data_IF_284503819420
#
_entry.id   IF_284503819420
#
_cell.length_a   1.000
_cell.length_b   1.000
_cell.length_c   1.000
_cell.angle_alpha   90.00
_cell.angle_beta   90.00
_cell.angle_gamma   90.00
#
_symmetry.space_group_name_H-M   'P 1'
#
loop_
_entity.id
_entity.type
_entity.pdbx_description
1 polymer ?
#
# COMPACT_ATOMS: atom_id res chain seq x y z
N UNK A 1 -10.93 13.78 9.89
CA UNK A 1 -11.40 12.50 8.75
C UNK A 1 -9.99 12.08 9.06
N UNK A 2 -9.49 10.98 9.60
CA UNK A 2 -8.49 10.36 10.31
C UNK A 2 -7.39 10.09 9.36
N UNK A 3 -6.99 10.08 8.46
CA UNK A 3 -5.82 9.80 7.81
C UNK A 3 -5.42 8.76 8.55
N UNK A 4 -5.21 7.14 7.69
CA UNK A 4 -5.27 5.70 8.64
C UNK A 4 -3.75 6.13 8.68
N UNK A 5 -3.19 5.09 9.49
CA UNK A 5 -1.95 4.93 9.65
C UNK A 5 -1.54 3.81 8.52
N UNK A 6 -1.45 3.92 7.60
CA UNK A 6 -0.35 2.70 7.04
C UNK A 6 1.18 3.39 7.24
N UNK A 7 2.27 2.34 7.35
CA UNK A 7 1.82 0.75 6.90
C UNK A 7 2.29 -0.06 8.47
N UNK A 8 2.33 0.66 9.48
CA UNK A 8 2.87 0.57 10.89
C UNK A 8 1.53 -1.07 11.46
N UNK A 9 0.40 -1.10 10.47
CA UNK A 9 -0.39 -2.11 11.22
C UNK A 9 -0.62 -3.59 10.12
N UNK A 10 -0.03 -3.95 9.38
CA UNK A 10 0.43 -4.69 8.40
C UNK A 10 1.06 -5.95 9.03
N UNK A 11 0.26 -7.42 9.61
CA UNK A 11 0.45 -7.92 9.93
C UNK A 11 2.05 -8.83 8.96
N UNK A 12 3.21 -8.99 9.55
CA UNK A 12 4.08 -9.49 9.04
C UNK A 12 4.31 -11.14 8.64
N UNK A 13 4.09 -11.72 8.06
CA UNK A 13 4.18 -13.27 8.12
C UNK A 13 6.02 -13.75 7.77
N UNK A 14 6.22 -14.18 8.06
CA UNK A 14 7.95 -14.92 8.04
C UNK A 14 7.65 -16.16 7.91
N UNK A 15 6.40 -17.52 7.70
CA UNK A 15 6.42 -18.60 6.99
C UNK A 15 5.57 -18.69 5.73
N UNK A 16 4.97 -17.80 5.63
CA UNK A 16 4.35 -17.36 3.94
C UNK A 16 5.09 -16.50 3.50
N UNK A 17 4.74 -16.63 2.03
CA UNK A 17 4.97 -15.47 0.82
C UNK A 17 4.10 -14.36 1.35
N UNK A 18 5.01 -13.28 1.57
CA UNK A 18 4.02 -11.92 1.76
C UNK A 18 4.75 -10.94 0.97
N UNK A 19 4.05 -9.91 0.68
CA UNK A 19 4.59 -8.65 -0.17
C UNK A 19 5.60 -7.77 0.60
N UNK A 20 6.82 -7.55 -0.19
CA UNK A 20 7.63 -6.67 0.36
C UNK A 20 7.43 -5.69 1.18
N UNK A 21 7.89 -5.17 1.84
CA UNK A 21 7.54 -4.70 3.22
C UNK A 21 8.48 -3.41 2.98
N UNK A 22 9.42 -2.86 1.69
CA UNK A 22 9.97 -1.57 1.45
C UNK A 22 9.07 -1.61 0.33
N UNK A 23 8.63 -2.40 -0.30
CA UNK A 23 7.94 -1.96 -1.85
C UNK A 23 6.25 -1.35 -0.91
N UNK A 24 5.77 -1.88 -0.57
CA UNK A 24 4.63 -1.60 -0.16
C UNK A 24 4.85 -0.14 0.90
N UNK A 25 5.33 0.22 1.62
CA UNK A 25 5.46 1.02 2.51
C UNK A 25 6.30 2.46 1.78
N UNK A 26 6.65 2.12 0.71
CA UNK A 26 6.97 3.20 -0.60
C UNK A 26 5.84 3.58 -0.98
N UNK A 27 5.14 2.71 -1.90
CA UNK A 27 3.90 2.99 -2.32
C UNK A 27 2.93 3.40 -1.49
N UNK A 28 2.69 3.17 0.49
CA UNK A 28 2.09 4.10 1.07
C UNK A 28 2.10 5.40 1.45
N UNK A 29 3.60 5.91 1.56
CA UNK A 29 4.43 6.91 1.51
C UNK A 29 3.93 7.96 0.32
N UNK A 30 3.63 7.33 -0.98
CA UNK A 30 3.16 8.19 -2.23
C UNK A 30 2.06 8.20 -1.98
N UNK A 31 1.08 7.13 -1.99
CA UNK A 31 -0.41 7.23 -1.59
C UNK A 31 -0.91 8.36 -0.87
N UNK A 32 -0.19 8.63 0.24
CA UNK A 32 -0.56 9.60 1.47
C UNK A 32 -0.08 10.43 1.18
N UNK A 33 1.26 10.89 0.41
CA UNK A 33 1.53 12.23 -0.13
C UNK A 33 0.31 12.46 -1.30
N UNK A 34 0.29 11.58 -1.91
CA UNK A 34 -1.43 12.33 -3.40
C UNK A 34 -2.31 12.94 -2.11
N UNK A 35 -2.62 12.10 -1.23
CA UNK A 35 -4.25 12.45 -0.77
C UNK A 35 -3.88 13.41 0.28
N UNK A 36 -2.54 13.87 0.78
CA UNK A 36 -3.04 15.08 1.64
C UNK A 36 -2.23 16.26 0.47
N UNK A 37 -2.15 16.04 -0.89
CA UNK A 37 -1.99 17.20 -1.62
C UNK A 37 -0.75 17.80 -1.57
N UNK A 38 0.28 17.17 -1.47
CA UNK A 38 1.59 17.23 -1.73
C UNK A 38 2.67 16.99 -2.85
N UNK A 39 3.18 17.87 -3.13
CA UNK A 39 3.57 17.65 -4.26
C UNK A 39 4.80 16.74 -4.52
N UNK A 40 4.11 15.54 -5.25
CA UNK A 40 4.66 14.49 -6.21
C UNK A 40 5.27 14.54 -7.52
N UNK A 41 6.20 13.67 -7.96
CA UNK A 41 6.41 13.73 -9.41
C UNK A 41 5.34 13.07 -10.11
N UNK A 42 4.94 12.14 -9.07
CA UNK A 42 3.60 10.71 -9.75
C UNK A 42 2.63 10.77 -8.43
N UNK A 43 1.73 11.32 -8.61
CA UNK A 43 0.45 10.80 -7.57
C UNK A 43 -0.07 10.04 -8.23
N UNK A 44 -0.34 9.16 -6.96
CA UNK A 44 -0.94 7.94 -7.31
C UNK A 44 -2.50 7.68 -7.08
N UNK A 45 -3.00 7.26 -8.22
CA UNK A 45 -4.02 6.99 -9.64
C UNK A 45 -4.94 5.82 -8.49
N UNK A 46 -6.27 5.95 -8.86
CA UNK A 46 -7.13 4.48 -8.45
C UNK A 46 -6.74 3.45 -9.67
N UNK A 47 -6.48 3.86 -10.45
CA UNK A 47 -5.88 3.24 -11.63
C UNK A 47 -4.51 2.35 -11.45
N UNK A 48 -3.19 3.25 -11.04
CA UNK A 48 -2.42 2.74 -10.36
C UNK A 48 -2.34 1.53 -9.72
N UNK A 49 -3.24 2.15 -8.42
CA UNK A 49 -3.72 1.32 -6.93
C UNK A 49 -3.64 -0.32 -8.00
N UNK A 50 -4.74 -0.37 -8.56
CA UNK A 50 -5.17 -1.39 -9.25
C UNK A 50 -4.18 -2.07 -10.03
N UNK A 51 -3.47 -1.77 -10.94
CA UNK A 51 -2.37 -2.30 -11.47
C UNK A 51 -1.35 -2.54 -10.79
N UNK A 52 -0.59 -2.08 -9.52
CA UNK A 52 0.22 -2.34 -8.61
C UNK A 52 0.63 -3.45 -8.45
N UNK A 53 1.39 -4.29 -8.68
CA UNK A 53 1.86 -5.32 -8.31
C UNK A 53 2.88 -5.61 -7.51
N UNK A 54 3.28 -5.82 -6.57
CA UNK A 54 4.55 -5.94 -4.98
C UNK A 54 5.18 -7.34 -5.38
N UNK A 55 6.68 -7.21 -5.27
CA UNK A 55 7.36 -8.62 -5.46
C UNK A 55 6.92 -9.06 -3.83
N UNK A 56 6.72 -10.82 -4.18
CA UNK A 56 6.62 -11.87 -3.42
C UNK A 56 7.67 -11.86 -2.99
N UNK A 57 8.15 -11.48 -1.50
CA UNK A 57 9.33 -11.82 -0.64
C UNK A 57 9.16 -13.39 0.17
N UNK A 58 10.19 -14.36 -0.33
CA UNK A 58 10.24 -15.81 0.04
C UNK A 58 10.96 -16.11 1.18
N UNK A 59 11.85 -15.28 1.18
CA UNK A 59 13.14 -15.64 2.01
C UNK A 59 13.27 -14.41 3.36
N UNK A 60 13.12 -13.31 3.96
CA UNK A 60 13.02 -12.81 4.81
C UNK A 60 11.72 -12.50 5.53
N UNK A 61 10.25 -12.85 4.84
CA UNK A 61 8.63 -12.66 5.34
C UNK A 61 8.78 -11.40 4.50
N UNK A 62 7.17 -10.91 4.78
CA UNK A 62 6.74 -9.96 4.02
C UNK A 62 5.67 -9.49 4.93
N UNK A 63 4.74 -8.75 4.35
CA UNK A 63 3.03 -8.16 4.65
C UNK A 63 2.64 -9.54 4.11
N UNK A 64 1.59 -9.87 5.30
CA UNK A 64 0.64 -10.43 4.54
C UNK A 64 -0.42 -9.80 3.38
N UNK A 65 -0.25 -10.39 2.48
CA UNK A 65 -0.86 -10.10 1.11
C UNK A 65 -2.45 -10.13 1.37
N UNK A 66 -3.42 -10.95 2.22
CA UNK A 66 -4.65 -10.02 2.21
C UNK A 66 -5.04 -8.88 2.86
N UNK A 67 -3.78 -8.74 3.87
CA UNK A 67 -4.07 -7.51 4.47
C UNK A 67 -3.97 -6.48 3.47
N UNK A 68 -2.82 -6.59 2.83
CA UNK A 68 -2.50 -5.25 1.44
C UNK A 68 -3.55 -4.95 0.34
N UNK A 69 -3.77 -6.22 -0.06
CA UNK A 69 -4.76 -6.66 -0.88
C UNK A 69 -6.17 -5.56 -0.53
N UNK A 70 -6.28 -5.82 0.92
CA UNK A 70 -8.00 -5.73 1.38
C UNK A 70 -7.33 -3.78 1.44
N UNK A 71 -5.81 -3.56 1.79
CA UNK A 71 -5.93 -2.02 1.96
C UNK A 71 -5.77 -1.00 0.64
N UNK A 72 -5.29 -1.77 -0.79
CA UNK A 72 -5.14 -1.54 -2.13
C UNK A 72 -7.03 -1.17 -2.09
N UNK A 73 -8.05 -1.71 -2.00
CA UNK A 73 -9.65 -2.24 -2.33
C UNK A 73 -9.52 -0.65 -1.52
N UNK A 74 -9.63 -0.55 -0.70
CA UNK A 74 -9.59 0.66 0.03
C UNK A 74 -9.33 2.25 -0.37
N UNK A 75 -7.81 1.88 -0.35
CA UNK A 75 -7.55 3.12 -1.15
C UNK A 75 -8.03 3.22 -2.32
N UNK A 76 -8.51 2.57 -3.29
CA UNK A 76 -9.06 2.69 -3.98
C UNK A 76 -10.34 3.64 -4.04
N UNK A 77 -11.18 3.41 -2.81
CA UNK A 77 -12.39 3.84 -2.50
C UNK A 77 -12.32 5.22 -1.96
N UNK A 78 -10.93 5.71 -1.46
CA UNK A 78 -10.59 7.12 -0.85
C UNK A 78 -10.35 8.19 -2.13
N UNK A 79 -9.46 7.58 -3.18
CA UNK A 79 -9.39 7.73 -4.52
C UNK A 79 -10.46 8.37 -5.44
N UNK A 80 -11.11 7.76 -5.40
CA UNK A 80 -12.53 7.58 -6.42
C UNK A 80 -13.96 8.72 -5.34
N UNK A 81 -13.60 8.87 -4.24
CA UNK A 81 -14.62 9.51 -3.10
C UNK A 81 -14.22 11.22 -3.03
N UNK A 82 -13.31 11.43 -4.25
CA UNK A 82 -12.73 12.72 -3.77
C UNK A 82 -13.71 13.84 -4.77
#
# INVERSE_FOLDING_TARGET
MTVPEAPARFTRVRWRQGYDVAEVDQFVRRLLATLDGHPVDSPVTSDEVRNVAFRSSRFRGGYDVGEVDRFLDLAIGWLNGR
#
